data_IF_512468966017
#
_entry.id   IF_512468966017
#
_cell.length_a   1.000
_cell.length_b   1.000
_cell.length_c   1.000
_cell.angle_alpha   90.00
_cell.angle_beta   90.00
_cell.angle_gamma   90.00
#
_symmetry.space_group_name_H-M   'P 1'
#
loop_
_entity.id
_entity.type
_entity.pdbx_description
1 polymer ?
#
# COMPACT_ATOMS: atom_id res chain seq x y z
N UNK A 1 -5.50 9.70 -2.23
CA UNK A 1 -3.77 9.85 -2.33
C UNK A 1 -3.16 9.39 -3.12
N UNK A 2 -1.95 9.59 -3.52
CA UNK A 2 -1.43 8.63 -4.35
C UNK A 2 0.05 8.66 -5.18
N UNK A 3 0.80 7.91 -5.11
CA UNK A 3 1.98 8.28 -4.81
C UNK A 3 3.11 7.23 -5.45
N UNK A 4 3.90 6.97 -5.20
CA UNK A 4 4.86 6.14 -6.07
C UNK A 4 5.05 5.04 -4.58
N UNK A 5 5.09 3.43 -5.09
CA UNK A 5 4.96 1.90 -4.18
C UNK A 5 6.83 2.09 -3.93
N UNK A 6 7.04 2.14 -2.84
CA UNK A 6 8.13 1.93 -2.14
C UNK A 6 8.70 0.70 -2.06
N UNK A 7 8.10 0.20 -0.56
CA UNK A 7 8.45 -0.82 -0.40
C UNK A 7 7.43 -1.72 -0.12
N UNK A 8 7.33 -3.23 -0.30
CA UNK A 8 6.16 -3.89 -0.41
C UNK A 8 6.29 -5.47 0.64
N UNK A 9 6.07 -5.96 1.45
CA UNK A 9 6.18 -6.78 2.63
C UNK A 9 4.75 -7.57 2.46
N UNK A 10 4.54 -8.95 2.48
CA UNK A 10 4.02 -10.03 2.79
C UNK A 10 3.79 -10.93 3.90
N UNK A 11 2.77 -11.01 4.56
CA UNK A 11 2.74 -11.62 5.88
C UNK A 11 1.72 -12.24 5.69
N UNK A 12 1.97 -13.37 6.29
CA UNK A 12 0.88 -14.50 6.71
C UNK A 12 1.01 -15.37 7.79
N UNK A 13 1.66 -15.58 8.39
CA UNK A 13 2.11 -16.41 9.25
C UNK A 13 1.31 -15.63 10.40
N UNK A 14 0.81 -17.47 11.07
CA UNK A 14 0.44 -17.60 12.03
C UNK A 14 -1.67 -17.20 11.90
N UNK A 15 -1.86 -17.33 10.59
CA UNK A 15 -3.02 -16.45 10.24
C UNK A 15 -3.61 -16.02 8.85
N UNK A 16 -3.68 -14.52 9.45
CA UNK A 16 -4.67 -14.24 8.03
C UNK A 16 -3.56 -13.45 7.49
N UNK A 17 -3.36 -13.94 5.68
CA UNK A 17 -2.59 -12.69 5.12
C UNK A 17 -2.65 -11.69 5.42
N UNK A 18 -1.61 -11.07 4.91
CA UNK A 18 -1.52 -9.50 5.02
C UNK A 18 -0.75 -8.93 4.20
N UNK A 19 -0.70 -7.79 3.44
CA UNK A 19 -0.12 -7.14 2.23
C UNK A 19 0.11 -5.54 3.02
N UNK A 20 1.59 -5.44 2.98
CA UNK A 20 2.05 -4.43 3.53
C UNK A 20 2.53 -2.84 2.17
N UNK A 21 2.43 -2.03 2.27
CA UNK A 21 3.21 -1.36 0.67
C UNK A 21 3.13 0.34 1.74
N UNK A 22 4.29 0.56 1.46
CA UNK A 22 4.81 2.14 1.58
C UNK A 22 4.22 2.80 0.19
N UNK A 23 3.63 4.15 0.69
CA UNK A 23 3.52 5.28 -0.64
C UNK A 23 3.91 6.35 -0.42
N UNK A 24 4.50 6.99 -1.54
CA UNK A 24 4.72 7.93 -1.24
C UNK A 24 5.88 8.09 -0.68
N UNK A 25 7.06 9.27 0.06
CA UNK A 25 8.27 9.38 0.22
C UNK A 25 8.56 10.70 1.41
N UNK A 26 9.12 10.29 2.26
CA UNK A 26 9.57 11.68 3.22
C UNK A 26 8.49 11.77 4.21
N UNK A 27 7.86 13.00 4.45
CA UNK A 27 6.76 13.32 4.96
C UNK A 27 5.28 12.83 4.79
N UNK A 28 5.03 12.86 3.45
CA UNK A 28 4.25 12.50 2.76
C UNK A 28 4.22 10.99 3.15
N UNK A 29 5.07 10.22 3.41
CA UNK A 29 4.71 8.84 3.47
C UNK A 29 3.48 8.01 4.01
N UNK A 30 2.90 7.39 3.35
CA UNK A 30 1.47 6.13 4.15
C UNK A 30 1.70 4.88 4.23
N UNK A 31 1.29 4.62 4.66
CA UNK A 31 1.45 3.19 4.96
C UNK A 31 0.07 2.76 4.57
N UNK A 32 -0.23 1.38 3.65
CA UNK A 32 -1.33 0.82 3.14
C UNK A 32 -1.23 -0.66 3.87
N UNK A 33 -2.51 -1.58 4.18
CA UNK A 33 -2.21 -2.53 4.36
C UNK A 33 -3.85 -3.03 4.20
N UNK A 34 -3.71 -4.33 3.12
CA UNK A 34 -5.03 -5.02 2.83
C UNK A 34 -4.54 -6.27 3.89
N UNK A 35 -5.52 -6.83 4.47
CA UNK A 35 -6.06 -7.94 5.18
C UNK A 35 -6.46 -9.36 4.70
N UNK A 36 -6.13 -10.00 4.41
CA UNK A 36 -6.94 -11.05 3.68
C UNK A 36 -6.07 -11.13 2.55
N UNK A 37 -5.13 -10.78 2.39
CA UNK A 37 -4.41 -10.94 1.03
C UNK A 37 -3.24 -10.83 1.54
N UNK A 38 -2.08 -11.69 0.96
CA UNK A 38 -0.58 -11.21 0.99
C UNK A 38 0.07 -11.28 -0.39
N UNK A 39 -1.11 -10.96 -1.47
CA UNK A 39 -0.29 -10.65 -2.87
C UNK A 39 -1.84 -10.19 -3.46
N UNK A 40 -1.26 -8.65 -4.21
CA UNK A 40 -2.20 -8.14 -5.34
C UNK A 40 -1.30 -8.09 -6.50
N UNK A 41 -1.80 -8.42 -7.70
CA UNK A 41 -0.97 -8.02 -8.95
C UNK A 41 -0.95 -6.77 -9.24
N UNK A 42 0.62 -6.39 -9.64
CA UNK A 42 0.48 -4.60 -9.99
C UNK A 42 1.31 -4.15 -8.65
N UNK A 43 0.74 -4.27 -7.66
CA UNK A 43 1.23 -3.66 -5.80
C UNK A 43 2.56 -3.87 -6.05
N UNK A 44 3.66 -3.16 -6.01
CA UNK A 44 5.11 -3.40 -6.31
C UNK A 44 6.09 -2.19 -6.42
N UNK A 45 7.09 -1.96 -5.85
CA UNK A 45 8.21 -1.01 -6.31
C UNK A 45 7.78 -0.27 -7.12
N UNK A 46 8.00 0.99 -7.38
CA UNK A 46 7.85 1.59 -8.55
C UNK A 46 6.97 1.90 -9.08
N UNK A 47 5.89 1.21 -8.73
CA UNK A 47 4.18 1.34 -9.34
C UNK A 47 3.59 2.88 -8.94
N UNK A 48 2.89 3.38 -9.52
CA UNK A 48 2.58 4.40 -8.65
C UNK A 48 0.48 4.14 -8.82
N UNK A 49 0.76 4.21 -7.45
CA UNK A 49 -0.60 4.07 -6.83
C UNK A 49 -1.52 4.92 -6.23
N UNK A 50 -2.72 5.09 -6.44
CA UNK A 50 -3.91 5.82 -6.27
C UNK A 50 -4.50 4.91 -4.52
N UNK A 51 -5.13 5.34 -4.06
CA UNK A 51 -5.83 4.55 -2.61
C UNK A 51 -6.73 5.28 -1.87
N UNK A 52 -7.78 5.08 -1.68
CA UNK A 52 -8.91 5.70 -1.51
C UNK A 52 -9.04 5.44 -0.29
N UNK A 53 -9.48 5.78 1.24
CA UNK A 53 -10.23 5.14 2.14
C UNK A 53 -9.84 6.16 3.52
N UNK A 54 -10.37 5.13 5.03
CA UNK A 54 -10.43 5.83 6.02
C UNK A 54 -9.01 6.30 6.33
N UNK A 55 -8.16 7.04 6.83
CA UNK A 55 -6.87 7.50 7.22
C UNK A 55 -6.79 7.38 8.52
N UNK A 56 -6.15 6.16 9.16
CA UNK A 56 -5.52 6.10 10.53
C UNK A 56 -4.41 6.83 10.69
N UNK A 57 -3.84 6.78 12.21
CA UNK A 57 -2.67 7.09 12.61
C UNK A 57 -2.65 6.36 14.06
N UNK A 58 -1.45 5.79 13.68
CA UNK A 58 -0.70 5.11 14.80
C UNK A 58 0.75 4.66 14.81
N UNK A 59 1.39 5.19 16.08
CA UNK A 59 2.52 5.52 16.20
C UNK A 59 3.32 6.39 16.04
N UNK A 60 2.49 7.73 15.60
CA UNK A 60 3.50 8.28 14.23
C UNK A 60 3.13 8.14 13.20
N UNK A 61 2.31 7.05 12.76
CA UNK A 61 2.31 6.63 11.12
C UNK A 61 0.60 6.60 10.78
N UNK A 62 0.92 7.15 9.34
CA UNK A 62 -0.53 7.17 8.79
C UNK A 62 -0.80 5.69 8.12
N UNK A 63 -1.70 5.29 8.16
CA UNK A 63 -2.23 3.97 7.74
C UNK A 63 -3.74 3.71 6.94
N UNK A 64 -3.48 3.65 6.23
CA UNK A 64 -4.69 2.62 5.52
C UNK A 64 -5.37 1.28 5.07
N UNK A 65 -6.43 1.19 6.02
CA UNK A 65 -6.43 -0.43 5.81
C UNK A 65 -7.57 -0.62 4.99
N UNK A 66 -6.93 -1.56 4.19
CA UNK A 66 -8.20 -2.02 3.28
C UNK A 66 -8.59 -0.91 2.04
N UNK A 67 -7.44 -0.13 1.47
CA UNK A 67 -8.07 1.27 0.91
C UNK A 67 -8.29 0.31 -0.45
N UNK A 68 -9.57 1.28 -1.00
CA UNK A 68 -10.00 0.80 -2.52
C UNK A 68 -8.73 2.08 -3.18
N UNK A 69 -8.13 0.67 -4.28
CA UNK A 69 -7.09 1.31 -5.18
C UNK A 69 -6.93 1.12 -6.70
N UNK A 70 -6.34 2.33 -6.98
CA UNK A 70 -6.26 2.21 -8.20
C UNK A 70 -4.77 2.31 -8.85
N UNK A 71 -4.96 1.66 -9.50
CA UNK A 71 -3.44 1.41 -10.79
C UNK A 71 -2.93 2.55 -11.70
N UNK A 72 -1.57 3.29 -11.83
CA UNK A 72 -1.46 3.84 -13.04
C UNK A 72 -1.39 2.77 -14.12
N UNK A 73 -1.89 3.59 -15.19
CA UNK A 73 -1.58 2.58 -16.42
C UNK A 73 0.32 2.52 -16.61
N UNK A 74 0.68 1.23 -16.71
CA UNK A 74 2.46 0.99 -17.17
C UNK A 74 2.66 1.94 -17.99
N UNK A 75 3.52 2.76 -17.91
CA UNK A 75 4.22 4.67 -18.66
C UNK A 75 5.25 3.69 -19.52
N UNK A 76 5.76 2.36 -19.12
CA UNK A 76 6.99 1.89 -20.06
C UNK A 76 6.62 1.82 -21.60
N UNK A 77 6.99 2.51 -22.53
CA UNK A 77 6.91 2.30 -23.51
C UNK A 77 8.10 2.26 -24.68
#
# INVERSE_FOLDING_TARGET
MSGAVGRVRASGRGGLPMLRAELGAGADRITVIWLGRNRIAGIEPGRVLAVEGTLSEQGGRRIRYNPRYDLAADQAR
#
